data_IF_529202222620
#
_entry.id   IF_529202222620
#
_cell.length_a   1.000
_cell.length_b   1.000
_cell.length_c   1.000
_cell.angle_alpha   90.00
_cell.angle_beta   90.00
_cell.angle_gamma   90.00
#
_symmetry.space_group_name_H-M   'P 1'
#
loop_
_entity.id
_entity.type
_entity.pdbx_description
1 polymer ?
#
# COMPACT_ATOMS: atom_id res chain seq x y z
N UNK A 1 -24.52 36.95 -29.01
CA UNK A 1 -23.41 36.25 -28.42
C UNK A 1 -23.00 35.55 -27.46
N UNK A 2 -22.42 36.77 -27.24
CA UNK A 2 -21.67 37.03 -25.76
C UNK A 2 -22.77 36.65 -24.46
N UNK A 3 -23.61 37.92 -24.66
CA UNK A 3 -24.82 37.74 -23.61
C UNK A 3 -25.48 36.48 -23.50
N UNK A 4 -25.69 35.99 -24.40
CA UNK A 4 -26.43 34.47 -24.83
C UNK A 4 -25.64 33.59 -23.95
N UNK A 5 -24.19 33.60 -24.15
CA UNK A 5 -23.04 32.82 -23.16
C UNK A 5 -22.89 33.23 -21.79
N UNK A 6 -23.41 34.28 -21.46
CA UNK A 6 -23.25 34.88 -20.16
C UNK A 6 -24.25 34.60 -19.45
N UNK A 7 -25.83 34.92 -19.54
CA UNK A 7 -26.80 34.13 -19.85
C UNK A 7 -27.46 33.09 -19.23
N UNK A 8 -26.77 32.15 -20.47
CA UNK A 8 -26.82 30.62 -20.11
C UNK A 8 -25.60 29.70 -19.23
N UNK A 9 -24.22 30.90 -18.70
CA UNK A 9 -22.68 30.15 -17.96
C UNK A 9 -24.33 30.78 -16.37
N UNK A 10 -24.47 32.18 -16.17
CA UNK A 10 -25.39 32.62 -15.14
C UNK A 10 -26.60 31.50 -14.75
N UNK A 11 -27.45 31.12 -15.99
CA UNK A 11 -28.43 29.89 -15.52
C UNK A 11 -27.70 28.56 -15.30
N UNK A 12 -26.95 28.11 -15.25
CA UNK A 12 -25.67 26.89 -15.32
C UNK A 12 -25.17 27.01 -13.67
N UNK A 13 -25.19 28.08 -13.29
CA UNK A 13 -24.17 28.72 -11.89
C UNK A 13 -25.60 28.57 -11.35
N UNK A 14 -26.53 29.22 -11.07
CA UNK A 14 -27.64 29.19 -10.33
C UNK A 14 -28.36 27.63 -10.06
N UNK A 15 -28.40 26.88 -11.21
CA UNK A 15 -28.89 25.54 -11.24
C UNK A 15 -28.28 24.24 -11.32
N UNK A 16 -26.57 24.67 -11.32
CA UNK A 16 -25.77 23.57 -10.67
C UNK A 16 -24.78 24.25 -9.60
N UNK A 17 -26.01 24.59 -8.40
CA UNK A 17 -25.28 24.54 -6.64
C UNK A 17 -24.11 23.24 -6.62
N UNK A 18 -23.39 23.27 -8.00
CA UNK A 18 -21.54 22.12 -7.59
C UNK A 18 -21.24 21.88 -5.95
N UNK A 19 -21.86 21.31 -5.67
CA UNK A 19 -21.50 21.02 -3.65
C UNK A 19 -19.65 20.86 -4.48
N UNK A 20 -18.83 21.88 -4.75
CA UNK A 20 -17.78 21.74 -4.84
C UNK A 20 -17.03 21.07 -4.20
N UNK A 21 -17.03 21.89 -2.80
CA UNK A 21 -16.57 21.73 -1.67
C UNK A 21 -16.86 20.17 -0.82
N UNK A 22 -17.92 19.73 -0.81
CA UNK A 22 -18.28 18.26 -0.84
C UNK A 22 -17.32 17.28 -1.45
N UNK A 23 -17.69 17.84 -2.79
CA UNK A 23 -16.58 16.91 -4.08
C UNK A 23 -14.76 17.30 -3.71
N UNK A 24 -14.49 18.16 -3.07
CA UNK A 24 -13.59 18.59 -2.65
C UNK A 24 -12.85 17.72 -1.59
N UNK A 25 -13.93 17.54 -0.35
CA UNK A 25 -13.67 16.88 0.54
C UNK A 25 -13.95 15.21 0.64
N UNK A 26 -15.16 14.58 0.22
CA UNK A 26 -15.44 13.69 0.15
C UNK A 26 -14.67 12.52 -0.67
N UNK A 27 -14.61 13.16 -2.05
CA UNK A 27 -14.05 11.79 -3.11
C UNK A 27 -13.40 11.99 -3.06
N UNK A 28 -12.43 10.74 -3.31
CA UNK A 28 -11.18 9.72 -2.72
C UNK A 28 -10.57 9.61 -1.29
N UNK A 29 -10.94 10.50 -0.81
CA UNK A 29 -10.39 10.99 1.06
C UNK A 29 -10.03 9.56 0.95
N UNK A 30 -10.96 8.37 1.40
CA UNK A 30 -10.22 7.10 1.85
C UNK A 30 -9.30 6.39 1.11
N UNK A 31 -9.25 6.05 -0.31
CA UNK A 31 -8.19 5.94 -0.99
C UNK A 31 -7.09 6.39 -0.82
N UNK A 32 -7.40 7.84 -1.25
CA UNK A 32 -6.33 9.01 -0.86
C UNK A 32 -5.08 8.48 0.80
N UNK A 33 -6.25 8.31 1.62
CA UNK A 33 -5.62 7.75 3.04
C UNK A 33 -4.56 6.99 3.13
N UNK A 34 -4.99 5.95 2.60
CA UNK A 34 -4.37 4.59 2.03
C UNK A 34 -3.07 4.90 1.38
N UNK A 35 -3.10 5.29 0.16
CA UNK A 35 -2.17 5.71 -0.76
C UNK A 35 -1.02 6.08 -0.22
N UNK A 36 -1.55 7.38 0.37
CA UNK A 36 -0.37 8.12 0.95
C UNK A 36 0.28 7.88 2.55
N UNK A 37 -0.61 6.60 3.38
CA UNK A 37 -0.23 5.98 4.54
C UNK A 37 0.02 4.49 4.31
N UNK A 38 0.52 4.24 2.58
CA UNK A 38 1.72 3.29 2.61
C UNK A 38 2.55 3.51 2.69
N UNK A 39 2.96 5.10 2.17
CA UNK A 39 4.59 4.83 2.50
C UNK A 39 5.64 4.67 1.15
N UNK A 40 4.89 4.18 0.14
CA UNK A 40 5.48 3.50 -1.06
C UNK A 40 6.45 5.05 -1.65
N UNK A 41 7.99 4.73 -2.05
CA UNK A 41 8.59 5.72 -2.37
C UNK A 41 7.78 5.81 -3.94
N UNK A 42 7.58 6.69 -4.09
CA UNK A 42 6.89 6.48 -6.11
C UNK A 42 8.69 6.70 -6.81
N UNK A 43 8.00 6.16 -7.68
CA UNK A 43 9.04 6.00 -8.97
C UNK A 43 8.80 7.27 -9.76
N UNK A 44 7.86 8.08 -10.01
CA UNK A 44 7.20 9.00 -9.93
C UNK A 44 6.66 9.86 -9.34
N UNK A 45 6.68 11.18 -9.11
CA UNK A 45 7.06 11.66 -8.20
C UNK A 45 5.37 12.46 -8.22
N UNK A 46 4.31 12.35 -9.27
CA UNK A 46 3.06 12.44 -9.20
C UNK A 46 2.16 12.25 -8.21
N UNK A 47 2.64 11.14 -7.13
CA UNK A 47 1.55 10.35 -5.75
C UNK A 47 2.02 11.62 -4.68
N UNK A 48 2.85 12.39 -4.99
CA UNK A 48 3.52 13.36 -3.82
C UNK A 48 3.31 14.67 -3.66
N UNK A 49 3.29 15.07 -5.12
CA UNK A 49 3.89 17.03 -5.78
C UNK A 49 1.96 16.72 -6.38
N UNK A 50 0.95 16.25 -7.18
CA UNK A 50 -0.10 16.18 -8.00
C UNK A 50 -0.75 16.83 -7.30
N UNK A 51 -1.78 18.20 -7.41
CA UNK A 51 -3.17 18.05 -7.01
C UNK A 51 -4.31 17.44 -7.12
N UNK A 52 -3.98 16.70 -5.97
CA UNK A 52 -5.60 15.72 -5.38
C UNK A 52 -6.50 16.14 -5.55
N UNK A 53 -7.85 15.78 -5.58
CA UNK A 53 -8.73 15.69 -4.43
C UNK A 53 -8.75 15.24 -3.52
N UNK A 54 -9.78 16.24 -1.62
CA UNK A 54 -8.54 15.22 -0.10
C UNK A 54 -7.72 15.55 0.03
N UNK A 55 -7.19 16.73 -0.45
CA UNK A 55 -5.75 16.49 0.20
C UNK A 55 -5.20 17.14 1.63
N UNK A 56 -6.39 17.71 2.15
CA UNK A 56 -6.59 17.28 4.13
C UNK A 56 -6.59 16.23 4.29
N UNK A 57 -6.79 14.93 3.63
CA UNK A 57 -6.07 13.44 4.32
C UNK A 57 -5.21 13.46 4.73
N UNK A 58 -3.99 14.05 4.17
CA UNK A 58 -2.85 14.20 4.35
C UNK A 58 -2.27 15.24 5.89
N UNK A 59 -2.77 16.08 5.70
CA UNK A 59 -2.93 17.06 7.10
C UNK A 59 -3.86 16.99 8.67
N UNK A 60 -4.43 15.88 8.25
CA UNK A 60 -4.90 14.41 9.05
C UNK A 60 -3.92 13.64 9.93
N UNK A 61 -3.67 13.71 11.00
CA UNK A 61 -3.13 12.24 11.76
C UNK A 61 -3.34 11.16 11.41
N UNK A 62 -4.45 10.77 10.03
CA UNK A 62 -5.01 9.97 10.42
C UNK A 62 -4.16 8.89 9.44
N UNK A 63 -3.26 8.88 8.29
CA UNK A 63 -2.08 8.31 7.68
C UNK A 63 -1.61 7.00 8.62
N UNK A 64 -1.13 7.65 10.02
CA UNK A 64 -0.25 7.34 10.92
C UNK A 64 -0.99 6.61 12.17
N UNK A 65 -2.12 6.45 11.69
CA UNK A 65 -3.41 5.35 12.71
C UNK A 65 -3.28 4.26 12.31
N UNK A 66 -2.90 3.43 12.95
CA UNK A 66 -2.75 2.06 12.45
C UNK A 66 -4.33 1.42 12.35
N UNK A 67 -4.11 0.24 11.25
CA UNK A 67 -5.51 -0.61 11.18
C UNK A 67 -5.69 -1.41 12.15
N UNK A 68 -6.71 -1.70 12.54
CA UNK A 68 -6.73 -2.81 13.57
C UNK A 68 -7.03 -3.97 12.58
N UNK A 69 -7.11 -4.90 13.14
CA UNK A 69 -7.10 -6.43 12.22
C UNK A 69 -6.49 -7.49 12.12
N UNK A 70 -5.26 -6.85 12.20
CA UNK A 70 -3.98 -7.90 11.30
C UNK A 70 -3.51 -8.08 13.04
N UNK A 71 -2.64 -9.61 12.25
CA UNK A 71 -1.62 -10.14 13.51
C UNK A 71 -0.68 -10.54 12.77
N UNK A 72 0.58 -10.20 13.19
CA UNK A 72 2.34 -10.62 13.20
C UNK A 72 2.20 -11.55 14.05
N UNK A 73 2.68 -13.43 13.80
CA UNK A 73 3.20 -13.82 14.40
C UNK A 73 4.69 -13.75 13.79
N UNK A 74 5.68 -13.54 14.41
CA UNK A 74 7.25 -13.84 14.32
C UNK A 74 7.59 -15.39 14.81
N UNK A 75 7.70 -16.87 13.87
CA UNK A 75 7.66 -17.79 14.69
C UNK A 75 8.92 -17.93 15.14
N UNK A 76 9.78 -17.36 14.36
CA UNK A 76 11.41 -17.41 14.77
C UNK A 76 11.85 -17.04 16.18
N UNK A 77 11.21 -15.83 16.65
CA UNK A 77 11.68 -15.98 18.02
C UNK A 77 10.12 -16.15 18.98
N UNK A 78 9.41 -16.44 18.07
CA UNK A 78 7.80 -16.70 19.22
C UNK A 78 6.87 -15.63 19.86
N UNK A 79 6.97 -14.78 18.90
CA UNK A 79 6.34 -13.10 19.52
C UNK A 79 5.46 -13.22 18.52
N UNK A 80 3.52 -12.93 19.19
CA UNK A 80 2.67 -12.43 18.78
C UNK A 80 2.94 -11.23 18.77
N UNK A 81 2.59 -10.64 17.64
CA UNK A 81 2.57 -8.95 18.01
C UNK A 81 0.58 -8.82 17.48
N UNK A 82 -0.22 -8.19 17.82
CA UNK A 82 -1.54 -7.64 17.10
C UNK A 82 -1.26 -6.25 16.33
N UNK A 83 0.00 -5.18 17.23
CA UNK A 83 -0.28 -4.35 16.97
C UNK A 83 1.16 -4.10 15.81
N UNK A 84 0.58 -3.77 14.34
CA UNK A 84 1.61 -3.55 13.12
C UNK A 84 1.70 -2.04 13.05
N UNK A 85 2.57 -1.54 12.60
CA UNK A 85 3.08 0.04 12.06
C UNK A 85 1.65 0.48 10.83
N UNK A 86 1.52 1.86 11.24
CA UNK A 86 0.28 1.91 10.21
C UNK A 86 0.60 2.27 8.75
N UNK A 87 1.81 2.23 8.32
CA UNK A 87 2.43 2.13 6.60
C UNK A 87 2.37 1.07 6.34
N UNK A 88 2.88 -0.25 7.08
CA UNK A 88 2.81 -1.94 6.86
C UNK A 88 1.56 -2.36 6.46
N UNK A 89 0.20 -2.05 7.49
CA UNK A 89 -0.94 -2.33 8.04
C UNK A 89 -1.98 -1.86 6.56
N UNK A 90 -1.56 -0.32 6.25
CA UNK A 90 -1.90 -0.34 4.75
C UNK A 90 -1.11 -0.60 3.75
N UNK A 91 0.19 -0.79 3.70
CA UNK A 91 0.84 -0.90 2.23
C UNK A 91 0.08 -2.69 2.33
N UNK A 92 -0.31 -3.75 3.09
CA UNK A 92 -0.95 -4.71 2.91
C UNK A 92 -2.20 -4.78 2.96
N UNK A 93 -3.47 -3.94 3.25
CA UNK A 93 -4.82 -3.16 2.87
C UNK A 93 -4.71 -3.02 0.96
N UNK A 94 -3.82 -2.24 0.48
CA UNK A 94 -4.21 -2.37 -0.60
C UNK A 94 -3.51 -3.74 -1.54
N UNK A 95 -2.48 -4.67 -0.93
CA UNK A 95 -2.34 -5.70 -1.54
C UNK A 95 -3.49 -6.55 -2.24
N UNK A 96 -3.53 -6.94 -3.40
CA UNK A 96 -4.75 -8.12 -3.37
C UNK A 96 -3.84 -9.90 -3.31
N UNK A 97 -3.60 -10.33 -2.09
CA UNK A 97 -3.25 -11.36 -1.95
C UNK A 97 -4.08 -12.78 -2.23
N UNK A 98 -3.18 -13.72 -2.84
CA UNK A 98 -4.17 -15.40 -3.04
C UNK A 98 -3.75 -16.25 -1.70
N UNK A 99 -4.89 -16.78 -1.42
CA UNK A 99 -4.57 -17.41 -0.40
C UNK A 99 -3.63 -18.59 -0.30
N UNK A 100 -2.72 -18.72 0.67
CA UNK A 100 -1.70 -19.88 1.06
C UNK A 100 -0.34 -19.90 -0.08
N UNK A 101 -0.35 -19.40 -1.12
CA UNK A 101 0.27 -19.28 -2.34
C UNK A 101 1.57 -18.04 -2.32
N UNK A 102 0.93 -16.50 -1.51
CA UNK A 102 1.99 -15.50 -1.56
C UNK A 102 2.74 -14.86 -0.70
N UNK A 103 4.08 -15.13 -0.44
CA UNK A 103 5.09 -14.88 0.24
C UNK A 103 6.15 -13.60 0.03
N UNK A 104 6.07 -12.63 0.83
CA UNK A 104 6.75 -11.40 0.79
C UNK A 104 8.21 -11.81 1.10
N UNK A 105 8.86 -10.94 0.22
CA UNK A 105 10.46 -11.02 0.95
C UNK A 105 11.03 -9.88 0.91
N UNK A 106 10.91 -9.24 2.34
CA UNK A 106 11.46 -7.97 2.68
C UNK A 106 12.86 -8.22 2.84
N UNK A 107 13.33 -7.14 2.77
CA UNK A 107 15.14 -6.80 2.22
C UNK A 107 15.84 -5.32 2.40
N UNK A 108 16.27 -5.37 3.50
CA UNK A 108 16.87 -3.81 3.33
C UNK A 108 18.01 -4.13 2.60
N UNK A 109 18.33 -3.27 1.14
CA UNK A 109 19.68 -3.15 0.56
C UNK A 109 20.46 -2.28 1.30
N UNK A 110 22.14 -2.34 1.15
CA UNK A 110 23.30 -1.86 2.25
C UNK A 110 23.74 -1.25 1.36
N UNK A 111 23.84 -0.90 0.49
CA UNK A 111 23.82 -0.08 -1.15
C UNK A 111 23.13 0.62 -1.27
N UNK A 112 22.95 1.84 0.25
CA UNK A 112 22.78 3.20 -0.24
C UNK A 112 22.38 3.55 -1.50
N UNK A 113 21.40 3.92 -2.29
CA UNK A 113 21.60 5.18 -3.75
C UNK A 113 21.65 6.27 -2.22
N UNK A 114 22.58 7.32 -2.47
CA UNK A 114 22.33 8.24 -2.14
C UNK A 114 21.36 8.91 -2.00
N UNK A 115 20.41 9.17 -1.13
CA UNK A 115 19.36 9.94 -0.70
C UNK A 115 19.52 11.48 -0.79
N UNK A 116 19.47 12.62 -1.49
CA UNK A 116 19.92 13.74 -1.47
C UNK A 116 18.09 13.83 -0.90
N UNK A 117 18.51 14.27 0.60
CA UNK A 117 17.52 15.14 0.98
C UNK A 117 16.94 16.42 0.31
N UNK A 118 15.17 16.25 0.51
CA UNK A 118 14.75 16.68 -0.41
C UNK A 118 14.86 18.50 -0.09
N UNK A 119 15.20 18.87 0.66
CA UNK A 119 16.39 20.18 1.23
C UNK A 119 17.00 20.54 -0.14
N UNK A 120 17.11 20.03 -1.43
CA UNK A 120 17.25 20.39 -2.69
C UNK A 120 15.72 20.48 -3.25
N UNK A 121 15.54 21.97 -3.30
CA UNK A 121 14.08 22.44 -3.81
C UNK A 121 14.18 21.93 -5.30
N UNK A 122 14.42 20.27 -5.62
CA UNK A 122 14.41 19.95 -7.14
C UNK A 122 13.11 19.29 -7.68
N UNK A 123 12.00 20.30 -7.84
CA UNK A 123 10.72 19.74 -7.97
C UNK A 123 10.88 19.24 -9.06
N UNK A 124 9.97 17.74 -9.96
CA UNK A 124 10.31 17.53 -10.81
C UNK A 124 9.41 18.31 -11.88
N UNK A 125 10.00 18.27 -12.83
CA UNK A 125 9.38 19.78 -14.22
C UNK A 125 7.68 19.59 -14.47
N UNK A 126 7.53 18.29 -14.05
CA UNK A 126 6.10 17.52 -14.13
C UNK A 126 5.01 18.80 -13.08
N UNK A 127 5.56 18.66 -12.09
CA UNK A 127 4.93 19.57 -11.23
C UNK A 127 4.92 21.26 -11.67
N UNK A 128 6.10 21.78 -12.06
CA UNK A 128 6.00 22.98 -12.80
C UNK A 128 5.00 23.69 -13.78
N UNK A 129 4.93 22.55 -14.56
CA UNK A 129 4.08 22.40 -15.82
C UNK A 129 2.92 22.20 -15.52
N UNK A 130 2.33 21.48 -14.56
CA UNK A 130 1.21 21.74 -13.74
C UNK A 130 0.42 22.82 -13.67
N UNK A 131 1.36 23.45 -12.49
CA UNK A 131 0.68 24.50 -11.77
C UNK A 131 1.26 25.45 -12.48
N UNK A 132 1.76 26.06 -13.57
CA UNK A 132 1.55 26.82 -14.72
C UNK A 132 1.03 26.69 -15.32
N UNK A 133 0.15 25.01 -16.04
CA UNK A 133 -0.80 24.91 -17.00
C UNK A 133 -2.13 25.62 -15.85
N UNK A 134 -2.46 25.23 -14.69
CA UNK A 134 -3.62 25.55 -13.92
C UNK A 134 -3.72 27.32 -14.04
N UNK A 135 -2.40 27.93 -13.56
CA UNK A 135 -2.22 28.89 -12.98
C UNK A 135 -2.68 30.10 -14.56
N UNK A 136 -2.27 29.18 -15.73
CA UNK A 136 -2.41 30.22 -17.10
C UNK A 136 -4.06 30.16 -17.17
N UNK A 137 -4.55 29.04 -16.72
CA UNK A 137 -6.24 28.56 -17.43
C UNK A 137 -6.88 29.49 -16.93
N UNK A 138 -6.33 29.99 -15.55
CA UNK A 138 -7.33 31.05 -15.07
C UNK A 138 -7.02 32.25 -14.98
N UNK A 139 -5.75 32.72 -15.28
CA UNK A 139 -5.39 33.57 -16.00
C UNK A 139 -6.34 34.06 -17.51
N UNK A 140 -6.27 32.68 -18.56
CA UNK A 140 -6.95 33.49 -19.51
C UNK A 140 -8.81 33.10 -19.51
N UNK A 141 -9.33 33.00 -18.13
CA UNK A 141 -10.16 33.09 -17.88
C UNK A 141 -11.00 34.25 -17.48
N UNK A 142 -9.55 35.29 -17.15
CA UNK A 142 -10.36 36.32 -16.30
C UNK A 142 -10.25 36.65 -14.84
N UNK A 143 -10.28 35.35 -14.19
CA UNK A 143 -10.22 34.45 -12.93
C UNK A 143 -9.29 35.45 -11.90
N UNK A 144 -9.19 36.46 -11.25
CA UNK A 144 -8.01 36.43 -10.29
C UNK A 144 -7.96 35.67 -8.96
N UNK A 145 -9.53 35.26 -8.57
CA UNK A 145 -9.64 34.58 -6.97
C UNK A 145 -9.35 32.87 -7.97
N UNK A 146 -9.43 32.49 -8.90
CA UNK A 146 -8.83 31.59 -9.65
C UNK A 146 -6.93 31.46 -9.46
N UNK A 147 -7.19 32.67 -9.75
CA UNK A 147 -5.05 32.35 -9.87
C UNK A 147 -4.99 32.18 -7.97
N UNK A 148 -5.76 32.93 -7.01
CA UNK A 148 -5.06 32.70 -5.56
C UNK A 148 -5.82 31.09 -4.83
N UNK A 149 -6.50 30.57 -5.94
CA UNK A 149 -6.93 29.21 -5.80
C UNK A 149 -5.90 27.93 -6.63
N UNK A 150 -5.35 28.22 -7.52
CA UNK A 150 -4.15 27.65 -7.69
C UNK A 150 -2.79 27.82 -6.52
N UNK A 151 -2.73 28.96 -6.13
CA UNK A 151 -1.45 29.13 -5.55
C UNK A 151 -1.83 28.43 -4.13
N UNK A 152 -3.13 28.34 -3.61
CA UNK A 152 -3.69 27.62 -2.42
C UNK A 152 -3.17 25.92 -2.69
N UNK A 153 -3.66 25.83 -4.03
CA UNK A 153 -3.20 23.87 -4.35
C UNK A 153 -2.26 23.74 -4.31
N UNK A 154 -1.28 24.81 -4.51
CA UNK A 154 0.39 24.31 -4.87
C UNK A 154 1.13 24.38 -3.45
N UNK A 155 0.78 25.55 -2.69
CA UNK A 155 0.97 25.30 -1.16
C UNK A 155 0.91 23.82 -0.32
N UNK A 156 -0.41 23.59 -0.69
CA UNK A 156 -1.07 22.74 -0.28
C UNK A 156 -0.16 20.96 -0.67
N UNK A 157 0.16 20.95 -1.84
CA UNK A 157 0.90 19.79 -2.70
C UNK A 157 2.16 20.17 -1.82
N UNK A 158 2.60 21.16 -1.90
CA UNK A 158 4.17 21.07 -1.17
C UNK A 158 3.86 20.26 -0.24
N UNK A 159 3.45 21.13 1.23
CA UNK A 159 3.15 20.71 2.51
C UNK A 159 2.60 19.14 2.43
N UNK A 160 2.46 18.91 1.71
CA UNK A 160 1.60 16.85 1.92
C UNK A 160 3.12 16.42 1.62
N UNK A 161 3.30 16.68 0.61
CA UNK A 161 4.93 16.02 -0.18
C UNK A 161 5.83 15.97 1.01
N UNK A 162 5.98 17.20 1.97
CA UNK A 162 6.88 17.13 3.19
C UNK A 162 6.34 16.45 4.30
N UNK A 163 5.25 16.65 4.76
CA UNK A 163 4.67 15.15 5.77
C UNK A 163 4.76 13.74 5.46
N UNK A 164 4.58 13.37 4.00
CA UNK A 164 4.94 12.15 3.84
C UNK A 164 6.35 11.66 4.00
N UNK A 165 7.09 12.73 3.39
CA UNK A 165 8.81 12.35 2.99
C UNK A 165 9.21 12.31 4.54
N UNK A 166 8.64 13.35 5.81
CA UNK A 166 9.24 13.35 6.84
C UNK A 166 9.20 11.96 7.44
N UNK A 167 7.57 10.90 7.30
CA UNK A 167 7.63 9.98 7.75
C UNK A 167 8.78 9.06 7.13
N UNK A 168 8.76 9.20 5.72
CA UNK A 168 9.40 8.16 4.78
C UNK A 168 10.75 8.12 5.50
N UNK A 169 11.40 9.41 5.84
CA UNK A 169 12.39 9.73 6.40
C UNK A 169 12.96 8.80 7.87
N UNK A 170 11.61 8.56 8.61
CA UNK A 170 12.00 8.03 9.78
C UNK A 170 11.52 6.42 9.52
N UNK A 171 11.02 5.54 8.91
CA UNK A 171 10.86 4.41 8.03
C UNK A 171 12.45 4.12 7.27
N UNK A 172 13.25 5.19 7.01
CA UNK A 172 14.83 4.90 6.43
C UNK A 172 15.77 4.92 7.50
N UNK A 173 15.16 5.86 8.68
CA UNK A 173 16.30 5.81 9.60
C UNK A 173 16.49 4.27 10.30
N UNK A 174 15.03 3.67 10.60
CA UNK A 174 14.85 2.74 11.24
C UNK A 174 15.37 1.14 10.14
N UNK A 175 14.70 0.93 8.62
CA UNK A 175 15.60 0.67 7.72
C UNK A 175 17.20 0.04 8.22
N UNK A 176 17.81 1.88 7.91
CA UNK A 176 19.38 1.46 8.51
C UNK A 176 19.78 0.97 9.81
N UNK A 177 19.15 1.26 10.95
CA UNK A 177 19.17 0.34 12.09
C UNK A 177 19.17 -0.95 11.94
N UNK A 178 18.15 -1.28 11.67
CA UNK A 178 17.69 -3.00 11.34
C UNK A 178 18.63 -3.68 10.79
N UNK A 179 19.31 -3.05 9.52
CA UNK A 179 20.30 -3.62 9.01
C UNK A 179 21.18 -2.95 8.65
N UNK A 180 22.54 -2.98 9.40
CA UNK A 180 24.16 -2.06 9.64
C UNK A 180 24.73 -2.62 8.39
N UNK A 181 25.35 -2.10 7.57
CA UNK A 181 26.36 -2.43 6.57
C UNK A 181 26.94 -3.12 7.15
N UNK A 182 27.73 -4.26 6.61
CA UNK A 182 28.26 -5.14 6.72
C UNK A 182 28.16 -6.28 7.90
N UNK A 183 27.30 -6.05 8.53
CA UNK A 183 26.47 -7.06 9.84
C UNK A 183 25.34 -8.36 9.03
N UNK A 184 25.80 -9.48 9.81
CA UNK A 184 25.06 -10.23 9.14
C UNK A 184 23.80 -10.47 9.82
N UNK A 185 22.48 -10.17 9.45
CA UNK A 185 21.23 -10.06 9.97
C UNK A 185 20.84 -11.42 10.29
N UNK A 186 20.37 -11.99 11.22
CA UNK A 186 19.30 -12.82 11.74
C UNK A 186 18.22 -12.97 10.49
N UNK A 187 17.85 -14.06 9.75
CA UNK A 187 16.67 -14.58 8.99
C UNK A 187 15.28 -14.39 10.56
N UNK A 188 14.11 -13.92 9.68
CA UNK A 188 13.17 -14.17 10.60
C UNK A 188 11.96 -14.66 9.72
N UNK A 189 11.49 -15.73 10.13
CA UNK A 189 9.88 -15.92 9.67
C UNK A 189 8.92 -15.66 10.57
N UNK A 190 8.26 -15.07 9.20
CA UNK A 190 6.80 -14.20 9.99
C UNK A 190 5.86 -14.71 8.70
N UNK A 191 4.58 -14.86 9.75
CA UNK A 191 3.55 -15.17 9.13
C UNK A 191 2.20 -13.77 9.93
N UNK A 192 1.45 -13.29 8.87
CA UNK A 192 0.88 -12.16 8.98
C UNK A 192 -0.99 -12.74 8.32
N UNK A 193 -1.77 -12.52 9.39
CA UNK A 193 -3.28 -12.60 9.57
C UNK A 193 -3.64 -11.67 9.21
N UNK A 194 -4.74 -11.26 8.16
CA UNK A 194 -5.22 -10.12 7.62
C UNK A 194 -6.72 -10.18 8.13
N UNK A 195 -7.55 -8.75 8.44
CA UNK A 195 -8.71 -8.96 8.72
C UNK A 195 -9.37 -9.82 7.77
N UNK A 196 -9.14 -10.38 6.51
CA UNK A 196 -9.95 -10.96 5.96
C UNK A 196 -9.92 -12.54 6.24
N UNK A 197 -9.09 -12.65 7.02
CA UNK A 197 -8.74 -14.32 7.33
C UNK A 197 -7.52 -15.13 6.93
N UNK A 198 -6.95 -14.34 5.64
CA UNK A 198 -5.70 -14.85 4.65
C UNK A 198 -5.01 -14.71 5.29
N UNK A 199 -4.21 -15.51 5.25
CA UNK A 199 -2.62 -15.65 5.77
C UNK A 199 -1.25 -15.08 4.90
N UNK A 200 -0.71 -14.42 4.95
CA UNK A 200 0.44 -14.34 4.11
C UNK A 200 1.89 -14.23 5.06
N UNK A 201 2.82 -15.16 4.26
CA UNK A 201 3.93 -15.56 4.95
C UNK A 201 5.15 -14.35 4.37
N UNK A 202 5.51 -14.21 5.12
CA UNK A 202 6.74 -13.23 5.13
C UNK A 202 8.38 -13.65 5.66
N UNK A 203 9.16 -13.19 4.58
CA UNK A 203 10.81 -13.88 4.99
C UNK A 203 11.43 -12.76 4.69
N UNK A 204 11.92 -12.34 5.94
CA UNK A 204 12.95 -11.10 6.31
C UNK A 204 13.80 -11.25 7.18
N UNK A 205 14.06 -9.77 7.58
CA UNK A 205 15.24 -9.93 9.40
C UNK A 205 14.60 -9.86 10.78
N UNK A 206 15.22 -9.91 11.68
CA UNK A 206 14.74 -10.18 13.32
C UNK A 206 14.45 -8.31 13.39
N UNK A 207 15.63 -8.01 12.62
CA UNK A 207 15.80 -6.19 12.73
C UNK A 207 14.85 -5.55 12.12
N UNK A 208 14.60 -6.33 10.81
CA UNK A 208 13.50 -5.15 9.83
C UNK A 208 12.11 -5.54 10.86
N UNK A 209 11.98 -6.66 11.33
CA UNK A 209 10.38 -7.37 12.14
C UNK A 209 10.11 -6.23 12.79
N UNK A 210 11.21 -6.17 14.07
CA UNK A 210 10.85 -5.27 14.76
C UNK A 210 10.98 -3.57 14.97
N UNK A 211 12.06 -3.31 13.98
CA UNK A 211 12.05 -1.52 13.95
C UNK A 211 11.12 -1.53 12.81
N UNK A 212 10.87 -2.05 11.72
CA UNK A 212 10.11 -1.19 10.88
C UNK A 212 8.88 -1.83 10.69
N UNK A 213 8.60 -3.08 10.92
CA UNK A 213 6.86 -3.50 10.67
C UNK A 213 5.85 -3.58 12.11
N UNK A 214 6.97 -3.70 13.35
CA UNK A 214 6.36 -3.76 14.43
C UNK A 214 6.38 -2.26 14.77
N UNK A 215 7.58 -1.69 14.99
CA UNK A 215 7.75 -0.10 15.65
C UNK A 215 7.06 1.35 14.42
N UNK A 216 6.31 1.69 14.54
CA UNK A 216 5.60 2.86 14.58
C UNK A 216 6.47 4.03 13.33
N UNK A 217 6.22 4.56 12.32
CA UNK A 217 7.35 5.39 11.50
C UNK A 217 6.38 6.59 11.79
N UNK A 218 7.04 7.01 12.94
CA UNK A 218 6.53 8.56 13.72
C UNK A 218 7.21 10.01 12.94
N UNK A 219 6.99 11.24 12.44
CA UNK A 219 7.37 11.81 11.95
C UNK A 219 9.36 12.06 12.47
N UNK A 220 9.98 12.31 11.76
CA UNK A 220 11.48 12.73 12.04
C UNK A 220 11.75 13.66 12.66
N UNK A 221 11.20 14.33 12.52
CA UNK A 221 10.48 16.13 12.84
C UNK A 221 9.62 16.59 13.01
N UNK A 222 9.17 16.64 14.58
CA UNK A 222 8.12 16.80 14.92
C UNK A 222 7.26 17.72 14.98
N UNK A 223 8.43 19.08 15.38
CA UNK A 223 8.13 20.62 15.33
C UNK A 223 7.64 20.78 13.59
N UNK A 224 8.52 20.39 12.76
CA UNK A 224 8.17 20.23 11.42
C UNK A 224 7.06 20.10 10.33
N UNK A 225 6.59 18.97 11.15
CA UNK A 225 5.37 18.04 10.78
C UNK A 225 4.42 18.80 11.59
N UNK A 226 4.18 19.12 12.83
CA UNK A 226 2.82 19.53 13.24
C UNK A 226 2.75 21.39 12.40
N UNK A 227 3.81 21.98 12.16
CA UNK A 227 4.01 23.24 11.57
C UNK A 227 3.44 22.91 10.04
N UNK A 228 3.91 22.09 9.13
CA UNK A 228 3.29 21.78 7.72
C UNK A 228 2.07 21.63 7.90
N UNK A 229 1.20 20.46 8.98
CA UNK A 229 0.54 20.28 9.56
C UNK A 229 -0.83 21.84 9.46
N UNK A 230 -0.22 22.54 10.45
CA UNK A 230 -0.61 23.73 10.35
C UNK A 230 -1.43 24.74 9.21
N UNK A 231 0.19 24.71 8.19
CA UNK A 231 -0.15 25.36 7.02
C UNK A 231 -0.86 24.48 6.28
N UNK A 232 -1.01 23.37 6.53
CA UNK A 232 -1.75 22.60 5.40
C UNK A 232 -3.26 22.55 5.39
N UNK A 233 -3.71 22.75 6.53
CA UNK A 233 -5.68 23.24 6.68
C UNK A 233 -5.47 24.59 6.79
N UNK A 234 -4.56 25.36 7.32
CA UNK A 234 -5.14 27.14 6.57
C UNK A 234 -5.51 27.26 5.24
N UNK A 235 -4.53 26.52 4.22
CA UNK A 235 -4.31 26.60 3.27
C UNK A 235 -5.44 25.72 2.61
N UNK A 236 -5.65 24.65 2.79
CA UNK A 236 -7.55 24.00 2.33
C UNK A 236 -8.11 24.71 2.65
N UNK A 237 -8.18 25.66 3.69
CA UNK A 237 -9.41 26.78 4.19
C UNK A 237 -9.53 27.53 3.07
N UNK A 238 -8.86 28.04 2.62
CA UNK A 238 -8.47 29.10 1.98
C UNK A 238 -8.57 28.32 0.00
N UNK A 239 -8.12 27.31 0.04
CA UNK A 239 -8.49 26.84 -1.05
C UNK A 239 -10.01 26.50 -1.43
N UNK A 240 -10.47 25.79 -0.17
CA UNK A 240 -12.02 25.75 0.00
C UNK A 240 -12.91 27.36 -0.82
N UNK A 241 -12.47 27.98 0.11
CA UNK A 241 -12.86 29.43 0.26
C UNK A 241 -13.29 29.86 -1.30
N UNK A 242 -11.38 29.87 -1.93
CA UNK A 242 -11.12 30.70 -3.00
C UNK A 242 -12.58 29.93 -4.53
N UNK A 243 -12.48 28.64 -4.18
CA UNK A 243 -12.71 27.51 -5.45
C UNK A 243 -14.09 27.77 -5.35
N UNK A 244 -15.09 28.21 -4.25
CA UNK A 244 -16.55 28.64 -4.33
C UNK A 244 -16.79 30.18 -4.43
N UNK A 245 -15.81 31.00 -4.86
CA UNK A 245 -15.85 32.63 -5.38
C UNK A 245 -14.95 32.29 -6.71
N UNK A 246 -14.56 31.16 -6.92
CA UNK A 246 -14.60 31.38 -8.59
C UNK A 246 -15.56 31.16 -9.75
N UNK A 247 -14.94 31.70 -10.84
CA UNK A 247 -16.09 31.74 -12.03
C UNK A 247 -16.34 30.13 -12.52
N UNK A 248 -17.61 29.88 -12.93
CA UNK A 248 -17.85 28.87 -12.78
C UNK A 248 -16.98 28.12 -14.16
N UNK A 249 -16.22 28.88 -15.17
CA UNK A 249 -15.13 28.02 -16.17
C UNK A 249 -13.73 27.85 -15.46
N UNK A 250 -13.22 28.32 -14.51
CA UNK A 250 -12.36 28.43 -13.56
C UNK A 250 -12.58 27.36 -12.69
N UNK A 251 -13.80 27.06 -11.79
CA UNK A 251 -14.26 26.16 -11.06
C UNK A 251 -14.35 24.54 -11.67
N UNK A 252 -15.19 24.61 -13.12
CA UNK A 252 -15.01 23.75 -13.91
C UNK A 252 -13.76 22.70 -13.84
N UNK A 253 -12.99 24.14 -14.56
CA UNK A 253 -11.23 23.56 -14.87
C UNK A 253 -10.35 22.80 -13.32
N UNK A 254 -10.57 23.93 -12.98
CA UNK A 254 -9.62 23.28 -11.22
C UNK A 254 -10.20 22.47 -11.21
N UNK A 255 -11.55 21.85 -10.51
CA UNK A 255 -11.94 20.62 -10.35
C UNK A 255 -11.34 19.41 -11.05
N UNK A 256 -12.06 19.69 -12.93
CA UNK A 256 -11.24 18.32 -13.67
C UNK A 256 -10.05 17.94 -13.67
N UNK A 257 -9.11 19.21 -13.61
CA UNK A 257 -7.88 18.53 -13.29
C UNK A 257 -7.65 17.81 -11.47
N UNK A 258 -7.85 18.52 -10.87
CA UNK A 258 -7.85 17.60 -9.30
C UNK A 258 -8.62 16.19 -9.69
N UNK A 259 -9.25 15.76 -10.59
CA UNK A 259 -10.48 14.92 -10.10
C UNK A 259 -9.53 13.59 -11.25
N UNK A 260 -8.54 14.41 -12.66
CA UNK A 260 -7.95 14.02 -13.70
C UNK A 260 -7.15 13.38 -12.70
N UNK A 261 -6.31 14.39 -12.06
CA UNK A 261 -4.98 13.66 -11.04
C UNK A 261 -5.34 12.71 -10.00
N UNK A 262 -6.04 12.78 -9.39
CA UNK A 262 -7.18 11.88 -8.05
C UNK A 262 -7.22 10.24 -8.89
N UNK A 263 -7.60 10.33 -10.34
CA UNK A 263 -8.26 9.33 -10.71
C UNK A 263 -6.41 8.57 -11.27
N UNK A 264 -5.35 9.48 -11.47
CA UNK A 264 -4.44 9.09 -12.35
C UNK A 264 -3.24 8.36 -11.00
N UNK A 265 -3.70 9.11 -9.40
CA UNK A 265 -2.83 8.34 -8.78
C UNK A 265 -3.64 7.19 -7.95
N UNK A 266 -5.10 6.64 -8.52
CA UNK A 266 -5.81 6.11 -7.75
C UNK A 266 -5.45 4.55 -8.59
N UNK A 267 -5.04 5.12 -9.85
CA UNK A 267 -5.28 4.16 -11.40
C UNK A 267 -3.50 3.71 -10.90
N UNK A 268 -2.72 4.35 -10.68
CA UNK A 268 -1.38 4.20 -10.71
C UNK A 268 -1.25 2.65 -9.02
N UNK A 269 -2.27 3.63 -8.17
CA UNK A 269 -2.23 2.39 -6.80
C UNK A 269 -2.43 1.43 -7.46
N UNK A 270 -3.61 1.15 -8.22
CA UNK A 270 -3.93 -0.04 -8.46
C UNK A 270 -3.11 -1.00 -9.59
N UNK A 271 -2.28 -0.28 -10.16
CA UNK A 271 -1.19 -0.45 -11.16
C UNK A 271 -0.42 -1.38 -10.46
N UNK A 272 0.02 -0.85 -9.15
CA UNK A 272 1.23 -1.00 -8.04
C UNK A 272 0.85 -2.34 -7.34
N UNK A 273 -0.40 -2.82 -6.97
CA UNK A 273 -0.86 -3.44 -6.31
C UNK A 273 -0.35 -4.76 -7.54
N UNK A 274 -0.55 -4.97 -8.70
CA UNK A 274 -0.32 -6.00 -9.36
C UNK A 274 1.18 -6.34 -8.99
N UNK A 275 2.20 -5.05 -9.35
CA UNK A 275 3.67 -5.14 -9.38
C UNK A 275 4.05 -6.30 -8.31
N UNK A 276 5.16 -6.98 -8.38
CA UNK A 276 6.34 -8.10 -8.06
C UNK A 276 7.40 -6.97 -7.03
N UNK A 277 7.61 -5.88 -6.95
CA UNK A 277 8.64 -5.61 -6.56
C UNK A 277 7.84 -3.80 -6.30
N UNK A 278 8.08 -3.34 -5.15
CA UNK A 278 7.76 -2.52 -4.33
C UNK A 278 9.04 -1.99 -3.09
N UNK A 279 9.38 -0.73 -3.92
CA UNK A 279 10.27 0.15 -2.99
C UNK A 279 9.52 1.38 -1.98
N UNK A 280 9.87 1.18 -0.49
CA UNK A 280 9.40 1.33 0.40
C UNK A 280 10.33 2.65 0.84
N UNK A 281 11.44 2.06 1.10
CA UNK A 281 12.55 3.55 1.21
C UNK A 281 13.65 3.28 0.23
N UNK A 282 14.74 3.82 0.23
CA UNK A 282 15.76 3.77 -0.67
C UNK A 282 16.45 1.98 0.08
N UNK A 283 16.36 2.12 1.47
CA UNK A 283 16.82 0.98 1.73
C UNK A 283 16.01 -0.48 1.93
N UNK A 284 14.88 0.04 2.13
CA UNK A 284 13.41 -0.94 2.26
C UNK A 284 12.97 -1.57 0.82
N UNK A 285 12.92 -3.03 0.96
CA UNK A 285 12.46 -3.16 -0.84
C UNK A 285 11.42 -4.42 -0.32
N UNK A 286 10.50 -4.64 -0.93
CA UNK A 286 9.27 -5.87 -0.79
C UNK A 286 9.81 -6.18 -2.27
N UNK A 287 9.88 -7.70 -2.38
CA UNK A 287 9.35 -8.49 -3.47
C UNK A 287 8.35 -9.17 -3.13
N UNK A 288 7.30 -9.50 -3.94
CA UNK A 288 6.42 -9.93 -3.89
C UNK A 288 6.39 -11.65 -4.75
N UNK A 289 6.22 -12.48 -4.66
CA UNK A 289 6.31 -13.92 -4.77
C UNK A 289 5.53 -14.88 -4.84
N UNK A 290 4.42 -15.30 -5.86
CA UNK A 290 3.20 -15.67 -5.56
C UNK A 290 3.68 -17.21 -6.34
N UNK A 291 3.33 -18.42 -5.63
CA UNK A 291 3.48 -19.51 -6.23
C UNK A 291 2.09 -20.01 -7.47
N UNK A 292 2.57 -20.49 -8.28
CA UNK A 292 1.48 -20.83 -9.10
C UNK A 292 0.64 -22.02 -8.25
N UNK A 293 -0.56 -22.68 -8.77
CA UNK A 293 -1.46 -23.55 -8.02
C UNK A 293 -2.05 -23.66 -6.92
N UNK A 294 -2.80 -24.46 -6.61
CA UNK A 294 -3.64 -24.48 -5.23
C UNK A 294 -2.74 -24.76 -4.58
N UNK A 295 -2.31 -24.15 -3.32
CA UNK A 295 -1.56 -24.04 -2.52
C UNK A 295 -2.43 -24.72 -1.32
N UNK A 296 -2.16 -25.91 -0.35
CA UNK A 296 -2.47 -25.95 1.17
C UNK A 296 -2.29 -25.09 1.80
N UNK A 297 -3.21 -25.08 3.49
CA UNK A 297 -2.08 -24.71 4.21
C UNK A 297 -0.67 -25.59 4.77
N UNK A 298 -1.31 -26.91 4.77
CA UNK A 298 0.10 -27.94 5.53
C UNK A 298 1.18 -27.11 4.12
N UNK A 299 1.11 -27.54 2.90
CA UNK A 299 2.12 -26.97 1.90
C UNK A 299 2.50 -25.68 2.12
N UNK A 300 2.12 -24.71 2.54
CA UNK A 300 2.43 -23.60 2.70
C UNK A 300 3.25 -23.61 3.76
N UNK A 301 2.92 -24.53 5.12
CA UNK A 301 3.65 -24.52 5.99
C UNK A 301 4.83 -25.08 6.24
N UNK A 302 4.68 -25.78 5.21
CA UNK A 302 6.33 -27.01 4.98
C UNK A 302 7.64 -26.09 4.13
N UNK A 303 7.11 -25.33 3.41
CA UNK A 303 7.81 -24.14 2.22
C UNK A 303 8.62 -23.26 3.46
N UNK A 304 8.01 -23.09 4.95
CA UNK A 304 8.31 -22.38 5.85
C UNK A 304 9.60 -23.24 6.72
N UNK A 305 10.34 -24.19 6.47
CA UNK A 305 10.75 -24.97 6.46
C UNK A 305 11.40 -25.28 8.58
N UNK A 306 10.14 -24.90 9.05
CA UNK A 306 10.08 -24.60 10.77
C UNK A 306 10.88 -26.15 11.14
N UNK A 307 11.58 -25.51 12.47
CA UNK A 307 12.09 -26.23 13.25
C UNK A 307 11.03 -26.40 14.34
N UNK A 308 11.35 -27.91 15.30
CA UNK A 308 10.23 -28.50 16.52
C UNK A 308 9.71 -27.47 17.02
N UNK A 309 10.45 -26.89 17.26
CA UNK A 309 10.22 -25.20 18.37
C UNK A 309 9.27 -24.42 17.64
N UNK A 310 9.49 -24.18 16.12
CA UNK A 310 9.02 -23.19 15.73
C UNK A 310 7.49 -23.67 15.29
N UNK A 311 7.42 -24.90 14.78
CA UNK A 311 5.90 -25.53 15.09
C UNK A 311 5.05 -25.80 16.30
N UNK A 312 5.74 -26.10 17.10
CA UNK A 312 5.35 -25.98 18.78
C UNK A 312 4.62 -24.66 18.78
N UNK A 313 5.11 -23.54 18.43
CA UNK A 313 4.56 -22.29 18.43
C UNK A 313 3.44 -22.16 17.82
N UNK A 314 3.21 -22.49 16.66
CA UNK A 314 2.34 -22.34 15.50
C UNK A 314 1.34 -23.22 16.00
N UNK A 315 1.02 -24.17 16.98
CA UNK A 315 0.41 -25.30 17.39
C UNK A 315 -0.37 -24.03 18.55
N UNK A 316 0.55 -23.68 19.49
CA UNK A 316 -0.15 -22.87 20.80
C UNK A 316 -0.69 -21.66 20.25
N UNK A 317 -0.32 -21.07 19.05
CA UNK A 317 -1.48 -20.20 18.23
C UNK A 317 -2.56 -20.48 17.81
N UNK A 318 -3.04 -21.58 18.09
CA UNK A 318 -3.50 -22.38 17.17
C UNK A 318 -3.58 -21.78 15.93
N UNK A 319 -2.53 -21.63 15.12
CA UNK A 319 -1.96 -21.29 13.57
C UNK A 319 -1.80 -22.78 12.55
N UNK A 320 -1.98 -24.03 13.30
CA UNK A 320 -1.60 -25.02 13.03
C UNK A 320 -2.42 -25.62 13.88
N UNK A 321 -3.72 -26.88 13.40
CA UNK A 321 -4.18 -27.67 13.74
C UNK A 321 -3.73 -28.45 14.56
N UNK A 322 -4.39 -29.07 15.96
CA UNK A 322 -4.01 -29.30 17.53
C UNK A 322 -3.58 -30.78 16.91
N UNK A 323 -2.36 -31.45 17.60
CA UNK A 323 -1.88 -32.57 17.28
C UNK A 323 -2.62 -33.90 17.21
N UNK A 324 -3.95 -33.70 17.68
CA UNK A 324 -5.10 -34.51 17.32
C UNK A 324 -5.42 -35.26 16.13
N UNK A 325 -5.43 -34.10 15.35
CA UNK A 325 -5.93 -34.17 13.68
C UNK A 325 -4.83 -34.76 12.88
N UNK A 326 -4.59 -36.11 13.31
CA UNK A 326 -3.81 -36.91 12.35
C UNK A 326 -3.45 -36.94 11.10
N UNK A 327 -4.66 -36.85 10.24
CA UNK A 327 -4.52 -36.82 8.76
C UNK A 327 -4.01 -35.23 8.47
N UNK A 328 -4.23 -34.21 9.23
CA UNK A 328 -3.12 -33.35 8.56
C UNK A 328 -1.98 -33.09 8.45
N UNK A 329 -1.20 -33.81 9.74
CA UNK A 329 -0.45 -34.10 10.17
C UNK A 329 0.75 -35.23 9.72
N UNK A 330 0.11 -35.94 8.97
CA UNK A 330 0.15 -37.15 8.07
C UNK A 330 1.07 -36.36 6.70
N UNK A 331 -0.45 -35.84 6.06
CA UNK A 331 0.00 -34.95 5.07
C UNK A 331 1.22 -33.66 4.96
N UNK A 332 1.11 -32.27 6.51
CA UNK A 332 2.14 -31.86 6.55
C UNK A 332 3.74 -32.47 6.77
N UNK A 333 3.97 -34.14 7.16
CA UNK A 333 4.63 -34.72 7.23
C UNK A 333 5.56 -34.98 5.83
N UNK A 334 4.72 -35.50 4.48
CA UNK A 334 4.74 -35.56 3.55
C UNK A 334 5.29 -34.52 2.66
N UNK A 335 4.37 -33.22 3.02
CA UNK A 335 5.25 -31.79 2.09
C UNK A 335 6.39 -31.65 2.76
N UNK A 336 6.77 -31.88 3.89
CA UNK A 336 8.00 -31.41 4.67
C UNK A 336 9.27 -32.47 3.96
N UNK A 337 8.97 -33.43 3.98
CA UNK A 337 9.78 -34.84 3.30
C UNK A 337 10.31 -34.40 1.71
N UNK A 338 9.18 -34.20 1.30
CA UNK A 338 9.69 -33.68 -0.62
C UNK A 338 9.92 -32.68 -0.61
N UNK A 339 9.78 -31.28 0.44
CA UNK A 339 9.94 -29.83 0.07
C UNK A 339 11.56 -30.11 0.72
N UNK A 340 12.50 -31.08 1.76
CA UNK A 340 13.59 -31.65 1.90
C UNK A 340 14.13 -32.15 0.73
N UNK A 341 14.08 -32.92 -0.03
CA UNK A 341 14.19 -33.55 -1.44
C UNK A 341 14.48 -32.25 -2.27
N UNK A 342 13.74 -31.46 -2.68
CA UNK A 342 13.61 -30.49 -3.76
C UNK A 342 12.41 -29.68 -3.48
N UNK A 343 12.30 -28.21 -2.86
CA UNK A 343 10.94 -27.47 -3.07
C UNK A 343 10.79 -26.81 -3.89
N UNK A 344 10.81 -27.20 -5.65
CA UNK A 344 10.64 -27.14 -6.87
C UNK A 344 9.45 -28.19 -6.94
N UNK A 345 9.63 -29.48 -6.34
CA UNK A 345 8.13 -30.73 -6.43
C UNK A 345 7.26 -30.26 -6.28
N UNK A 346 6.86 -29.15 -4.86
CA UNK A 346 5.73 -28.72 -4.18
C UNK A 346 5.01 -27.62 -5.43
N UNK A 347 5.79 -26.87 -5.82
CA UNK A 347 4.76 -26.33 -7.26
C UNK A 347 4.25 -26.84 -8.04
N UNK A 348 4.88 -28.08 -8.43
CA UNK A 348 4.07 -29.56 -9.35
C UNK A 348 3.12 -30.44 -8.58
N UNK A 349 2.95 -30.25 -7.13
CA UNK A 349 1.84 -31.31 -6.45
C UNK A 349 0.47 -30.85 -7.00
N UNK A 350 -0.11 -29.63 -7.20
CA UNK A 350 -1.38 -29.45 -7.86
C UNK A 350 -1.98 -29.54 -9.32
N UNK A 351 -0.95 -29.77 -9.82
CA UNK A 351 -1.10 -30.80 -11.18
C UNK A 351 -0.98 -31.88 -10.83
N UNK A 352 -0.44 -32.76 -9.83
CA UNK A 352 0.18 -34.46 -9.86
C UNK A 352 -1.59 -34.23 -9.13
N UNK A 353 -1.77 -33.83 -8.08
CA UNK A 353 -3.28 -34.15 -7.74
C UNK A 353 -4.16 -34.29 -8.19
N UNK A 354 -4.69 -33.01 -9.33
CA UNK A 354 -5.43 -32.98 -10.40
C UNK A 354 -5.06 -34.21 -11.06
N UNK A 355 -4.27 -34.41 -11.58
CA UNK A 355 -4.33 -35.81 -12.39
C UNK A 355 -4.52 -37.08 -11.41
N UNK A 356 -4.11 -37.36 -10.51
CA UNK A 356 -4.52 -38.31 -9.63
C UNK A 356 -6.09 -38.32 -9.18
N UNK A 357 -6.75 -37.48 -9.15
CA UNK A 357 -8.29 -37.25 -9.06
C UNK A 357 -8.71 -37.56 -10.35
N UNK A 358 -8.11 -37.13 -11.61
CA UNK A 358 -8.74 -37.32 -12.85
C UNK A 358 -8.53 -38.88 -13.07
N UNK A 359 -7.41 -39.63 -12.80
CA UNK A 359 -7.23 -41.09 -12.93
C UNK A 359 -8.06 -41.46 -12.18
N UNK A 360 -8.42 -41.38 -11.08
CA UNK A 360 -9.47 -41.99 -9.80
C UNK A 360 -11.00 -42.04 -10.61
N UNK A 361 -11.22 -40.88 -10.60
CA UNK A 361 -12.55 -40.48 -11.02
C UNK A 361 -12.88 -41.78 -12.60
N UNK A 362 -12.01 -41.23 -13.57
CA UNK A 362 -11.96 -42.07 -14.83
C UNK A 362 -11.78 -43.79 -14.30
N UNK A 363 -11.21 -44.73 -13.11
CA UNK A 363 -11.00 -45.96 -12.37
C UNK A 363 -12.51 -46.11 -12.05
N UNK A 364 -13.29 -44.80 -11.42
CA UNK A 364 -14.44 -45.44 -10.85
C UNK A 364 -15.71 -45.40 -11.62
N UNK A 365 -15.33 -44.06 -12.79
CA UNK A 365 -16.20 -44.54 -13.86
C UNK A 365 -16.45 -45.99 -14.65
N UNK A 366 -15.22 -46.48 -15.06
CA UNK A 366 -14.81 -47.68 -15.38
C UNK A 366 -15.49 -48.87 -15.14
N UNK A 367 -14.90 -49.00 -13.74
CA UNK A 367 -15.56 -50.00 -12.65
C UNK A 367 -17.63 -49.81 -12.60
N UNK A 368 -17.69 -48.73 -12.69
CA UNK A 368 -19.41 -48.37 -12.49
C UNK A 368 -19.63 -48.79 -14.24
N UNK A 369 -19.05 -49.27 -15.23
CA UNK A 369 -19.57 -49.49 -16.42
C UNK A 369 -19.53 -50.94 -16.47
N UNK A 370 -18.16 -51.52 -16.25
CA UNK A 370 -18.03 -52.99 -15.53
C UNK A 370 -19.15 -53.87 -14.86
N UNK A 371 -20.03 -52.92 -14.28
CA UNK A 371 -20.91 -53.79 -12.79
C UNK A 371 -22.28 -53.66 -13.90
N UNK A 372 -22.38 -52.56 -14.80
CA UNK A 372 -23.86 -52.69 -15.42
C UNK A 372 -23.72 -53.67 -16.76
N UNK A 373 -22.54 -54.03 -16.91
CA UNK A 373 -22.90 -55.43 -17.86
C UNK A 373 -23.00 -57.05 -17.39
#
# INVERSE_FOLDING_TARGET
>A
MLEASAAFLRALQERFRLDALGLVTLLGADNLRDTYGRLESPEFAIEDYFPTLASHVAFDDSILKPLPGFTLYNISDGIKATDLSAWFTRWLSTQKFTECSTTLRIEANSIGANRKPIGGLSFPPAFIIVFLFLGLGTILTGDSIGVLCVWSLLIASICRANIVDNCRATLEDHAMNANPPGTKSDPAKILVTLPSGQVVRIKTTKGIAMDCLLTEAKPKYPQDHMFQRIVGWLVFIIHALTLGMCTLPAQIFILGALAFFTALVSFRTRSSQHGTQHRISDHLHITRLDTTGRDTRAKMFARLELTHKEEQNLVVWFIMPRRSNEVWWNTFKTFKEEAKADASVLDTWGARLAAAYEANKAREELAQALMVE
#
